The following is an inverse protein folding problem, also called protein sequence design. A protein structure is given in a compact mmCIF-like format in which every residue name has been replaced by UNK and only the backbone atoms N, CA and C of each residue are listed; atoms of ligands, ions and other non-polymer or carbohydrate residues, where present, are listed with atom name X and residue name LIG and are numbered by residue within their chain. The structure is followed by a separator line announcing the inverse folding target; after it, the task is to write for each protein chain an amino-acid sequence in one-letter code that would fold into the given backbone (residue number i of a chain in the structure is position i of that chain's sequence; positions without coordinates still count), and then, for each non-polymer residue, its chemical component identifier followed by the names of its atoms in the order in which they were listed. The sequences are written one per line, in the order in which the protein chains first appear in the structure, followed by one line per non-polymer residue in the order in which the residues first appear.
data_IF_941608351520
#
_entry.id   IF_941608351520
#
_cell.length_a   1.000
_cell.length_b   1.000
_cell.length_c   1.000
_cell.angle_alpha   90.00
_cell.angle_beta   90.00
_cell.angle_gamma   90.00
#
_symmetry.space_group_name_H-M   'P 1'
#
loop_
_entity.id
_entity.type
_entity.pdbx_description
1 polymer ?
#
# COMPACT_ATOMS: atom_id res chain seq x y z
N UNK A 1 -10.41 0.32 -47.56
CA UNK A 1 -10.64 -0.74 -46.63
C UNK A 1 -9.37 -0.68 -45.04
N UNK A 2 -8.14 0.14 -45.47
CA UNK A 2 -7.01 0.40 -44.85
C UNK A 2 -6.85 1.56 -43.78
N UNK A 3 -7.43 2.30 -44.33
CA UNK A 3 -7.52 3.78 -44.44
C UNK A 3 -8.66 3.88 -42.51
N UNK A 4 -9.24 2.75 -42.40
CA UNK A 4 -10.33 2.51 -41.00
C UNK A 4 -9.42 2.08 -40.04
N UNK A 5 -8.78 1.44 -39.97
CA UNK A 5 -8.03 0.75 -39.20
C UNK A 5 -7.10 1.67 -38.64
N UNK A 6 -6.21 1.97 -39.45
CA UNK A 6 -5.53 3.50 -38.33
C UNK A 6 -5.45 4.03 -37.91
N UNK A 7 -7.06 4.02 -38.11
CA UNK A 7 -8.29 5.55 -37.10
C UNK A 7 -8.30 4.79 -35.86
N UNK A 8 -8.70 3.40 -35.85
CA UNK A 8 -8.82 2.63 -34.93
C UNK A 8 -8.09 2.65 -33.74
N UNK A 9 -6.49 2.06 -34.40
CA UNK A 9 -5.54 1.95 -33.76
C UNK A 9 -5.11 3.24 -33.14
N UNK A 10 -4.99 4.30 -33.44
CA UNK A 10 -4.48 5.84 -32.73
C UNK A 10 -5.57 5.75 -31.56
N UNK A 11 -6.68 5.48 -31.66
CA UNK A 11 -8.04 5.89 -30.54
C UNK A 11 -7.82 4.73 -29.36
N UNK A 12 -7.19 3.48 -29.56
CA UNK A 12 -6.78 2.52 -28.83
C UNK A 12 -5.50 3.02 -27.82
N UNK A 13 -4.66 3.44 -28.61
CA UNK A 13 -3.72 3.76 -28.05
C UNK A 13 -3.77 5.20 -26.72
N UNK A 14 -4.07 5.77 -27.25
CA UNK A 14 -4.70 7.06 -26.41
C UNK A 14 -5.29 6.64 -24.94
N UNK A 15 -6.15 5.33 -24.93
CA UNK A 15 -6.87 5.12 -23.51
C UNK A 15 -6.06 3.91 -22.59
N UNK A 16 -5.23 3.82 -23.40
CA UNK A 16 -4.12 2.79 -22.31
C UNK A 16 -3.29 3.92 -21.68
N UNK A 17 -2.65 5.46 -22.22
CA UNK A 17 -2.07 6.66 -21.49
C UNK A 17 -2.53 6.97 -20.98
N UNK A 18 -3.74 7.25 -20.98
CA UNK A 18 -4.66 7.58 -19.66
C UNK A 18 -4.95 6.99 -18.60
N UNK A 19 -4.86 5.59 -18.59
CA UNK A 19 -5.05 4.43 -17.38
C UNK A 19 -3.82 4.34 -16.55
N UNK A 20 -2.39 4.63 -17.62
CA UNK A 20 -1.16 4.59 -16.62
C UNK A 20 -0.71 6.13 -15.77
N UNK A 21 -1.62 7.16 -16.29
CA UNK A 21 -1.19 8.16 -15.73
C UNK A 21 -2.02 8.30 -14.26
N UNK A 22 -3.22 7.73 -14.74
CA UNK A 22 -4.33 7.74 -13.14
C UNK A 22 -3.24 7.26 -11.98
N UNK A 23 -2.47 5.94 -11.89
CA UNK A 23 -2.02 5.14 -11.00
C UNK A 23 -0.63 6.29 -10.17
N UNK A 24 0.08 6.57 -10.99
CA UNK A 24 0.97 7.59 -10.39
C UNK A 24 1.16 8.41 -8.97
N UNK A 25 0.12 8.75 -8.68
CA UNK A 25 0.01 9.81 -7.69
C UNK A 25 -0.52 8.69 -6.34
N UNK A 26 -0.95 8.13 -6.45
CA UNK A 26 -1.65 7.05 -5.37
C UNK A 26 -0.16 6.59 -5.16
N UNK A 27 1.02 5.80 -5.91
CA UNK A 27 2.19 5.70 -5.76
C UNK A 27 2.79 6.02 -4.77
N UNK A 28 2.93 7.42 -5.59
CA UNK A 28 4.07 9.02 -5.16
C UNK A 28 3.36 8.86 -3.18
N UNK A 29 2.22 8.96 -3.06
CA UNK A 29 1.83 9.06 -1.98
C UNK A 29 2.06 8.22 -0.85
N UNK A 30 1.85 6.63 -1.49
CA UNK A 30 2.75 5.66 -0.40
C UNK A 30 3.76 5.83 -0.27
N UNK A 31 4.85 6.37 -1.02
CA UNK A 31 6.55 6.15 -0.80
C UNK A 31 6.45 6.96 -0.21
N UNK A 32 6.36 8.47 0.16
CA UNK A 32 6.63 9.04 1.51
C UNK A 32 6.05 8.68 2.60
N UNK A 33 5.04 8.17 3.01
CA UNK A 33 4.95 6.95 4.32
C UNK A 33 5.78 6.09 4.13
N UNK A 34 6.21 5.29 3.47
CA UNK A 34 7.28 4.16 3.35
C UNK A 34 8.58 4.95 4.06
N UNK A 35 9.05 6.23 3.28
CA UNK A 35 10.22 6.70 3.89
C UNK A 35 10.46 7.07 5.06
N UNK A 36 9.07 7.98 5.49
CA UNK A 36 8.90 8.34 7.10
C UNK A 36 8.93 7.22 8.30
N UNK A 37 8.11 5.81 7.81
CA UNK A 37 8.49 4.64 8.69
C UNK A 37 10.15 4.42 8.76
N UNK A 38 10.61 4.55 7.54
CA UNK A 38 12.03 3.53 7.48
C UNK A 38 12.75 4.99 8.22
N UNK A 39 12.59 6.28 7.90
CA UNK A 39 13.27 7.55 9.10
C UNK A 39 13.05 6.96 10.69
N UNK A 40 11.72 6.73 10.93
CA UNK A 40 11.09 6.20 12.83
C UNK A 40 12.22 5.34 12.76
N UNK A 41 11.90 3.93 12.47
CA UNK A 41 13.11 2.82 12.15
C UNK A 41 14.37 3.15 12.61
N UNK A 42 14.90 4.21 11.63
CA UNK A 42 16.33 4.57 12.06
C UNK A 42 16.42 5.55 13.14
N UNK A 43 15.74 6.24 13.86
CA UNK A 43 15.53 6.94 14.82
C UNK A 43 15.36 6.45 15.98
N UNK A 44 14.79 5.25 16.18
CA UNK A 44 14.50 4.62 17.18
C UNK A 44 15.32 3.47 17.70
N UNK A 45 16.78 3.50 16.75
CA UNK A 45 18.06 2.58 16.93
C UNK A 45 17.23 0.49 17.12
N UNK A 46 15.97 0.26 16.86
CA UNK A 46 15.26 -0.84 16.58
C UNK A 46 14.51 -1.13 15.62
N UNK A 47 14.01 -2.04 15.44
CA UNK A 47 13.12 -3.03 14.69
C UNK A 47 11.58 -2.32 14.50
N UNK A 48 10.86 -1.87 13.52
CA UNK A 48 9.91 -1.23 13.63
C UNK A 48 8.90 -1.91 12.48
N UNK A 49 7.82 -2.43 12.94
CA UNK A 49 6.68 -3.07 12.03
C UNK A 49 5.51 -2.72 12.40
N UNK A 50 4.80 -1.89 10.81
CA UNK A 50 3.19 -1.25 11.01
C UNK A 50 2.45 -1.86 10.11
N UNK A 51 1.52 -1.82 10.60
CA UNK A 51 0.11 -2.04 10.06
C UNK A 51 -1.12 -0.73 9.86
N UNK A 52 -1.04 -0.07 9.37
CA UNK A 52 -2.53 0.65 8.79
C UNK A 52 -3.53 0.17 8.01
N UNK A 53 -4.53 0.20 8.54
CA UNK A 53 -5.97 -0.18 8.01
C UNK A 53 -6.97 0.69 8.09
N UNK A 54 -7.50 1.33 6.91
CA UNK A 54 -8.59 2.08 6.90
C UNK A 54 -9.95 1.21 6.95
N UNK A 55 -10.36 0.98 8.05
CA UNK A 55 -11.56 0.81 7.99
C UNK A 55 -12.97 0.80 7.61
N UNK A 56 -13.01 1.94 6.80
CA UNK A 56 -14.05 2.46 5.67
C UNK A 56 -13.89 1.35 3.96
N UNK A 57 -12.51 1.55 4.26
CA UNK A 57 -12.49 0.60 2.53
C UNK A 57 -11.34 -0.35 2.61
N UNK A 58 -11.13 -0.93 3.50
CA UNK A 58 -10.07 -2.14 3.87
C UNK A 58 -8.52 -1.54 2.95
N UNK A 59 -8.26 -0.19 2.43
CA UNK A 59 -6.90 0.09 2.31
C UNK A 59 -5.97 -0.07 2.98
N UNK A 60 -4.73 -0.27 2.85
CA UNK A 60 -3.77 -0.72 3.79
C UNK A 60 -2.53 0.29 3.50
N UNK A 61 -1.68 0.18 4.67
CA UNK A 61 -0.33 1.00 4.37
C UNK A 61 0.37 -0.19 5.47
N UNK A 62 0.98 -1.03 4.73
CA UNK A 62 2.28 -2.04 5.89
C UNK A 62 3.43 -1.77 5.73
N UNK A 63 4.30 -1.75 6.85
CA UNK A 63 5.42 -1.34 6.94
C UNK A 63 6.41 -2.88 7.64
N UNK A 64 7.28 -3.92 7.10
CA UNK A 64 7.69 -5.13 7.78
C UNK A 64 6.85 -5.77 8.28
N UNK A 65 5.28 -6.19 7.68
CA UNK A 65 4.22 -6.19 7.94
C UNK A 65 4.19 -8.02 8.86
N UNK A 66 5.28 -8.88 7.40
CA UNK A 66 5.49 -9.83 7.61
C UNK A 66 6.41 -10.73 8.24
N UNK A 67 7.01 -9.77 9.32
CA UNK A 67 8.12 -9.89 10.18
C UNK A 67 7.68 -10.05 11.66
N UNK A 68 8.32 -11.15 12.31
CA UNK A 68 7.91 -11.55 13.56
C UNK A 68 8.61 -10.73 14.74
N UNK A 69 7.63 -10.11 15.75
CA UNK A 69 7.92 -8.95 16.75
C UNK A 69 6.99 -9.70 18.10
N UNK A 70 8.11 -9.91 18.95
CA UNK A 70 7.40 -9.93 20.52
C UNK A 70 5.70 -9.53 20.63
N UNK A 71 4.77 -10.02 21.20
CA UNK A 71 3.55 -9.70 21.41
C UNK A 71 3.59 -9.14 22.99
N UNK A 72 5.14 -9.80 23.55
CA UNK A 72 4.84 -8.93 24.98
C UNK A 72 3.30 -8.80 25.32
N UNK A 73 2.68 -7.81 26.24
CA UNK A 73 1.41 -7.55 27.26
C UNK A 73 0.24 -7.52 26.12
N UNK A 74 0.46 -7.43 24.61
CA UNK A 74 -0.53 -7.36 23.39
C UNK A 74 -1.35 -8.74 23.19
N UNK A 75 -0.50 -9.61 23.71
CA UNK A 75 -0.95 -11.18 23.56
C UNK A 75 -2.36 -10.97 24.24
N UNK A 76 -2.65 -10.26 25.29
CA UNK A 76 -3.74 -10.44 25.87
C UNK A 76 -4.86 -9.84 25.43
N UNK A 77 -4.87 -9.31 24.35
CA UNK A 77 -5.93 -9.06 23.70
C UNK A 77 -6.90 -10.48 22.88
N UNK A 78 -5.60 -11.33 22.66
CA UNK A 78 -5.90 -12.59 22.10
C UNK A 78 -6.97 -13.60 23.02
N UNK A 79 -5.70 -13.16 24.49
CA UNK A 79 -6.77 -14.37 25.58
C UNK A 79 -8.13 -13.79 26.18
N UNK A 80 -8.10 -12.60 26.18
CA UNK A 80 -9.71 -12.19 26.49
C UNK A 80 -10.56 -12.26 25.52
N UNK A 81 -10.37 -12.26 24.21
CA UNK A 81 -11.05 -12.83 23.34
C UNK A 81 -11.40 -14.34 23.04
N UNK A 82 -10.49 -15.03 23.81
CA UNK A 82 -10.97 -16.56 24.19
C UNK A 82 -11.70 -17.20 25.49
N UNK A 83 -12.08 -16.14 26.28
CA UNK A 83 -12.53 -16.54 27.36
C UNK A 83 -14.23 -15.35 26.82
N UNK A 84 -14.17 -14.69 26.32
CA UNK A 84 -15.62 -13.75 25.86
C UNK A 84 -15.99 -14.85 25.03
#
# INVERSE_FOLDING_TARGET
MVKKSLRQFTLMATATVTLLLGSVPLYAQTADVQQKLAELERQSGGRLGVALINTADNSQILYRADERFAMCSTSKVMAAAAVL
#
